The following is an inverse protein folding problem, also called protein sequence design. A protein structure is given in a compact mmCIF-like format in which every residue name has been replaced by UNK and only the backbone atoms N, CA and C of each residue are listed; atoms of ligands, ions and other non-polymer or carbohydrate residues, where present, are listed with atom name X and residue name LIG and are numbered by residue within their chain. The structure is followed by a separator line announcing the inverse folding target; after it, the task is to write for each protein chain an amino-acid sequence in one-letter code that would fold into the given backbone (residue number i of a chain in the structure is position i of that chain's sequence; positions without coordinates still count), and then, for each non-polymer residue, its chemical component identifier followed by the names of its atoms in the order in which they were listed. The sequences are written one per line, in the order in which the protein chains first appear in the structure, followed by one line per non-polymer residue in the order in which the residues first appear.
data_IF_007960504074
#
_entry.id   IF_007960504074
#
_cell.length_a   1.000
_cell.length_b   1.000
_cell.length_c   1.000
_cell.angle_alpha   90.00
_cell.angle_beta   90.00
_cell.angle_gamma   90.00
#
_symmetry.space_group_name_H-M   'P 1'
#
loop_
_entity.id
_entity.type
_entity.pdbx_description
1 polymer ?
#
# COMPACT_ATOMS: atom_id res chain seq x y z
N UNK A 1 12.18 16.83 -7.19
CA UNK A 1 11.93 16.29 -6.55
C UNK A 1 10.72 15.09 -6.97
N UNK A 2 11.59 13.99 -6.96
CA UNK A 2 10.79 12.94 -7.31
C UNK A 2 9.22 12.67 -7.04
N UNK A 3 8.30 12.19 -7.74
CA UNK A 3 7.00 11.87 -7.82
C UNK A 3 6.74 10.69 -6.78
N UNK A 4 5.73 10.35 -5.79
CA UNK A 4 5.34 9.53 -5.10
C UNK A 4 5.66 7.85 -5.82
N UNK A 5 4.74 8.10 -6.78
CA UNK A 5 4.43 6.89 -7.63
C UNK A 5 5.83 6.03 -8.02
N UNK A 6 7.12 7.27 -8.78
CA UNK A 6 7.96 7.00 -9.14
C UNK A 6 9.23 6.69 -8.14
N UNK A 7 9.09 7.06 -6.96
CA UNK A 7 10.15 6.47 -5.33
C UNK A 7 9.11 5.21 -5.33
N UNK A 8 7.87 4.94 -5.26
CA UNK A 8 7.28 3.69 -4.62
C UNK A 8 7.96 2.69 -5.63
N UNK A 9 7.85 3.06 -6.85
CA UNK A 9 8.11 1.57 -8.29
C UNK A 9 10.19 1.29 -7.92
N UNK A 10 10.62 2.55 -8.05
CA UNK A 10 11.90 2.69 -7.92
C UNK A 10 12.70 1.43 -6.51
N UNK A 11 12.18 1.79 -5.66
CA UNK A 11 12.27 1.41 -4.23
C UNK A 11 11.72 -0.10 -4.22
N UNK A 12 10.44 -0.13 -4.68
CA UNK A 12 10.16 -1.44 -4.71
C UNK A 12 10.57 -2.69 -5.76
N UNK A 13 11.35 -1.85 -6.82
CA UNK A 13 12.18 -2.70 -7.87
C UNK A 13 13.90 -2.68 -7.02
N UNK A 14 13.98 -1.49 -6.38
CA UNK A 14 15.14 -1.67 -5.74
C UNK A 14 15.57 -3.19 -4.29
N UNK A 15 14.03 -3.07 -3.90
CA UNK A 15 13.55 -4.31 -2.73
C UNK A 15 13.92 -5.70 -3.50
N UNK A 16 12.98 -5.96 -4.70
CA UNK A 16 13.10 -6.65 -5.23
C UNK A 16 14.61 -7.49 -5.69
N UNK A 17 15.72 -6.68 -6.15
CA UNK A 17 17.28 -6.52 -6.69
C UNK A 17 17.48 -6.94 -5.84
N UNK A 18 17.52 -6.87 -3.89
CA UNK A 18 18.33 -6.81 -2.92
C UNK A 18 19.27 -5.53 -2.95
N UNK A 19 18.97 -4.14 -3.60
CA UNK A 19 20.01 -3.07 -3.63
C UNK A 19 19.16 -2.15 -2.97
N UNK A 20 18.36 -2.35 -2.30
CA UNK A 20 17.42 -1.20 -1.10
C UNK A 20 18.52 0.21 -0.49
N UNK A 21 19.57 -0.70 -0.02
CA UNK A 21 20.07 0.48 0.66
C UNK A 21 21.14 1.81 -0.32
N UNK A 22 21.61 0.83 -1.45
CA UNK A 22 22.65 1.33 -2.11
C UNK A 22 21.41 2.55 -3.09
N UNK A 23 19.72 2.05 -3.31
CA UNK A 23 19.14 2.37 -3.35
C UNK A 23 18.72 3.90 -2.76
N UNK A 24 18.66 3.91 -1.37
CA UNK A 24 18.20 4.74 -0.40
C UNK A 24 19.63 5.62 -0.39
N UNK A 25 20.68 5.46 0.31
CA UNK A 25 22.01 6.17 -0.27
C UNK A 25 22.10 7.02 -1.29
N UNK A 26 21.90 6.97 -2.56
CA UNK A 26 22.12 7.26 -3.90
C UNK A 26 20.79 7.85 -4.29
N UNK A 27 19.49 8.82 -3.13
CA UNK A 27 18.81 9.03 -3.75
C UNK A 27 18.25 10.31 -3.51
N UNK A 28 18.35 11.27 -4.61
CA UNK A 28 18.15 12.55 -4.51
C UNK A 28 17.20 13.18 -4.61
N UNK A 29 16.68 14.45 -3.88
CA UNK A 29 15.51 14.84 -4.15
C UNK A 29 14.07 14.15 -4.24
N UNK A 30 14.65 13.74 -3.03
CA UNK A 30 12.93 13.19 -2.57
C UNK A 30 12.30 13.14 -1.34
N UNK A 31 10.86 13.29 -0.73
CA UNK A 31 10.32 13.57 0.26
C UNK A 31 10.37 12.52 1.39
N UNK A 32 11.46 12.84 2.42
CA UNK A 32 11.37 12.25 3.56
C UNK A 32 10.33 11.56 4.50
N UNK A 33 9.22 12.22 4.33
CA UNK A 33 7.76 11.76 4.61
C UNK A 33 7.52 10.24 4.20
N UNK A 34 7.38 10.78 2.48
CA UNK A 34 6.51 9.90 1.90
C UNK A 34 8.11 8.32 1.53
N UNK A 35 9.05 8.84 1.79
CA UNK A 35 9.98 7.64 2.23
C UNK A 35 9.72 6.69 3.13
N UNK A 36 9.77 7.45 4.46
CA UNK A 36 9.48 6.78 6.07
C UNK A 36 8.13 6.10 6.10
N UNK A 37 7.18 7.06 5.01
CA UNK A 37 5.27 5.74 4.79
C UNK A 37 6.09 4.66 3.70
N UNK A 38 6.64 4.51 3.41
CA UNK A 38 7.28 3.39 2.17
C UNK A 38 7.95 2.55 3.15
N UNK A 39 8.94 3.04 3.75
CA UNK A 39 9.92 1.64 4.88
C UNK A 39 9.59 1.51 6.26
N UNK A 40 8.36 2.16 6.81
CA UNK A 40 7.82 2.05 8.29
C UNK A 40 6.08 2.10 8.18
N UNK A 41 5.41 1.82 7.42
CA UNK A 41 4.25 1.94 6.78
C UNK A 41 2.94 1.34 8.17
N UNK A 42 3.39 0.67 8.97
CA UNK A 42 2.66 0.70 10.16
C UNK A 42 3.02 1.81 11.45
N UNK A 43 3.95 2.79 10.86
CA UNK A 43 4.13 3.75 11.81
C UNK A 43 2.95 4.95 11.44
N UNK A 44 2.52 4.64 10.43
CA UNK A 44 1.43 6.33 9.87
C UNK A 44 0.42 5.56 9.61
N UNK A 45 -0.82 6.47 9.08
CA UNK A 45 -1.92 6.33 8.79
C UNK A 45 -2.35 5.19 7.75
N UNK A 46 -3.41 4.24 7.61
CA UNK A 46 -3.57 3.67 6.63
C UNK A 46 -4.33 4.46 4.88
N UNK A 47 -4.56 5.96 5.32
CA UNK A 47 -4.43 6.89 4.30
C UNK A 47 -3.87 7.81 4.82
N UNK A 48 -3.29 8.40 3.67
CA UNK A 48 -2.71 9.64 4.16
C UNK A 48 -2.73 11.12 2.74
N UNK A 49 -1.68 12.04 2.95
CA UNK A 49 -1.31 12.74 1.63
C UNK A 49 -0.07 12.85 1.48
N UNK A 50 -0.03 12.61 0.25
CA UNK A 50 1.09 12.32 -0.86
C UNK A 50 1.73 14.07 -0.72
N UNK A 51 0.66 15.38 -0.76
CA UNK A 51 1.18 16.64 -0.84
C UNK A 51 0.23 17.28 0.01
N UNK A 52 0.40 18.69 0.32
CA UNK A 52 -0.44 19.46 0.90
C UNK A 52 -1.80 19.37 0.34
N UNK A 53 -3.06 19.69 0.37
CA UNK A 53 -4.28 19.41 -0.20
C UNK A 53 -4.81 21.46 0.14
N UNK A 54 -4.82 21.93 -1.25
CA UNK A 54 -4.77 22.89 -2.13
C UNK A 54 -6.82 22.72 -2.09
N UNK A 55 -7.70 22.05 -1.89
CA UNK A 55 -8.94 22.23 -1.92
C UNK A 55 -9.91 23.11 -1.39
N UNK A 56 -10.55 23.99 -1.22
CA UNK A 56 -11.38 24.99 -0.41
C UNK A 56 -11.85 23.77 0.70
N UNK A 57 -11.89 24.47 1.65
CA UNK A 57 -12.63 23.84 2.81
C UNK A 57 -13.43 22.82 2.99
N UNK A 58 -14.51 23.81 2.54
CA UNK A 58 -15.90 23.57 2.32
C UNK A 58 -16.57 22.66 1.07
N UNK A 59 -15.49 22.15 0.18
CA UNK A 59 -15.66 21.80 -0.86
C UNK A 59 -14.70 20.53 -1.12
N UNK A 60 -13.87 20.08 0.28
CA UNK A 60 -13.43 18.78 0.42
C UNK A 60 -14.23 17.05 0.03
N UNK A 61 -14.58 16.94 -1.04
CA UNK A 61 -15.08 15.72 -1.16
C UNK A 61 -14.47 14.02 -0.86
N UNK A 62 -13.43 13.90 -0.60
CA UNK A 62 -13.07 12.91 0.54
C UNK A 62 -13.30 13.21 1.90
N UNK A 63 -13.46 14.01 2.41
CA UNK A 63 -14.24 14.32 3.96
C UNK A 63 -15.62 13.98 3.71
N UNK A 64 -15.96 14.46 2.79
CA UNK A 64 -18.09 14.35 2.69
C UNK A 64 -18.41 12.78 2.35
N UNK A 65 -17.23 12.19 1.77
CA UNK A 65 -17.80 10.56 1.62
C UNK A 65 -17.11 9.54 2.19
N UNK A 66 -16.35 9.79 3.37
CA UNK A 66 -15.81 9.50 4.16
C UNK A 66 -17.30 8.63 5.31
N UNK A 67 -17.35 7.36 5.21
CA UNK A 67 -18.82 6.82 5.51
C UNK A 67 -18.26 6.75 7.07
N UNK A 68 -16.77 6.64 7.71
CA UNK A 68 -16.22 6.73 9.05
C UNK A 68 -15.93 7.62 9.98
N UNK A 69 -16.24 9.10 8.83
CA UNK A 69 -15.64 9.85 9.66
C UNK A 69 -14.76 10.46 9.71
N UNK A 70 -13.55 9.86 8.99
CA UNK A 70 -11.98 9.28 9.51
C UNK A 70 -11.01 10.61 9.09
N UNK A 71 -11.68 10.75 7.93
CA UNK A 71 -10.87 12.10 7.59
C UNK A 71 -11.49 13.54 7.98
N UNK A 72 -11.02 14.55 8.18
CA UNK A 72 -10.77 15.88 8.01
C UNK A 72 -9.92 16.64 7.96
N UNK A 73 -10.13 17.70 7.97
CA UNK A 73 -9.11 18.96 8.22
C UNK A 73 -8.73 19.21 9.62
N UNK A 74 -7.60 19.35 9.67
CA UNK A 74 -7.04 20.08 11.43
C UNK A 74 -7.05 21.94 10.95
N UNK A 75 -6.91 22.29 12.19
CA UNK A 75 -7.00 24.09 12.35
C UNK A 75 -6.32 24.49 11.70
N UNK A 76 -5.07 24.10 10.91
CA UNK A 76 -4.20 24.61 9.90
C UNK A 76 -4.70 24.32 8.44
N UNK A 77 -5.84 23.43 8.36
CA UNK A 77 -6.50 22.95 6.69
C UNK A 77 -5.95 21.94 6.37
N UNK A 78 -5.10 21.18 6.86
CA UNK A 78 -4.32 20.23 6.21
C UNK A 78 -5.11 18.85 6.51
N UNK A 79 -5.33 18.00 6.03
CA UNK A 79 -6.11 16.24 5.89
C UNK A 79 -5.17 15.34 7.08
N UNK A 80 -6.14 15.86 7.58
CA UNK A 80 -5.68 14.21 8.93
C UNK A 80 -6.66 12.97 8.80
N UNK A 81 -6.19 12.15 9.34
CA UNK A 81 -6.74 10.57 9.51
C UNK A 81 -6.95 10.11 10.84
N UNK A 82 -8.02 10.01 11.16
CA UNK A 82 -8.17 9.00 12.80
C UNK A 82 -7.90 7.48 12.35
N UNK A 83 -7.02 7.18 12.73
CA UNK A 83 -6.25 5.77 12.35
C UNK A 83 -7.46 4.72 13.05
N UNK A 84 -7.25 4.88 14.28
CA UNK A 84 -9.24 4.48 15.14
C UNK A 84 -10.26 4.14 14.29
N UNK A 85 -10.60 5.58 13.65
CA UNK A 85 -11.67 5.22 12.98
C UNK A 85 -11.51 4.73 11.25
N UNK A 86 -10.25 4.59 10.94
CA UNK A 86 -9.99 4.45 9.46
C UNK A 86 -10.15 3.05 8.92
N UNK A 87 -11.53 2.52 8.34
CA UNK A 87 -11.35 1.27 7.84
C UNK A 87 -10.76 0.88 6.60
N UNK A 88 -9.59 1.47 5.85
CA UNK A 88 -8.84 1.25 5.42
C UNK A 88 -9.38 1.25 3.50
N UNK A 89 -10.64 1.60 3.67
CA UNK A 89 -12.12 0.98 2.43
C UNK A 89 -11.19 1.89 0.97
N UNK A 90 -10.56 2.74 0.98
CA UNK A 90 -10.03 3.53 0.11
C UNK A 90 -11.20 4.41 -1.01
N UNK A 91 -12.26 4.57 -0.54
CA UNK A 91 -13.67 5.57 -1.04
C UNK A 91 -12.88 7.30 -1.08
N UNK A 92 -12.08 7.23 -0.16
CA UNK A 92 -11.55 8.92 -0.21
C UNK A 92 -10.54 9.50 -1.34
N UNK A 93 -9.83 7.66 -1.60
CA UNK A 93 -8.78 8.03 -2.55
C UNK A 93 -9.01 8.41 -3.93
N UNK A 94 -10.46 7.68 -3.88
CA UNK A 94 -11.14 7.20 -5.66
C UNK A 94 -11.66 8.66 -5.40
N UNK A 95 -12.36 9.14 -4.48
CA UNK A 95 -12.77 10.75 -4.30
C UNK A 95 -12.23 11.60 -4.55
N UNK A 96 -10.70 11.63 -4.46
CA UNK A 96 -10.18 12.85 -4.18
C UNK A 96 -9.81 13.61 -5.54
N UNK A 97 -10.49 14.53 -5.83
CA UNK A 97 -9.92 15.15 -7.16
C UNK A 97 -8.71 16.18 -7.33
N UNK A 98 -8.05 16.32 -6.34
CA UNK A 98 -6.57 16.41 -6.46
C UNK A 98 -5.44 15.69 -6.63
N UNK A 99 -5.99 14.17 -6.65
CA UNK A 99 -5.45 13.03 -6.48
C UNK A 99 -3.92 13.04 -5.39
N UNK A 100 -4.34 13.84 -4.24
CA UNK A 100 -3.23 14.04 -3.34
C UNK A 100 -3.20 12.66 -1.87
N UNK A 101 -4.42 11.74 -1.83
CA UNK A 101 -4.42 10.63 -1.18
C UNK A 101 -4.15 9.54 -1.47
N UNK A 102 -3.15 9.00 -0.93
CA UNK A 102 -2.67 7.62 -1.34
C UNK A 102 -3.35 6.26 0.06
N UNK A 103 -2.93 4.89 -0.35
CA UNK A 103 -3.38 4.12 0.90
C UNK A 103 -2.02 4.25 1.32
N UNK A 104 -1.67 2.91 2.69
CA UNK A 104 -0.26 2.62 3.09
C UNK A 104 -0.01 1.53 2.05
N UNK A 105 1.40 1.47 1.71
CA UNK A 105 2.22 0.36 0.77
C UNK A 105 3.11 -0.87 1.70
N UNK A 106 2.36 -1.79 1.61
CA UNK A 106 2.92 -3.14 2.55
C UNK A 106 3.72 -3.79 1.50
N UNK A 107 3.67 -3.78 0.54
CA UNK A 107 4.99 -4.89 -0.39
C UNK A 107 6.50 -4.69 -0.38
N UNK A 108 7.10 -3.56 0.12
CA UNK A 108 8.32 -3.27 0.77
C UNK A 108 8.56 -4.00 1.83
N UNK A 109 7.42 -3.63 3.09
CA UNK A 109 7.24 -4.84 4.33
C UNK A 109 7.32 -6.27 3.91
N UNK A 110 6.80 -6.43 3.32
CA UNK A 110 6.32 -8.22 3.00
C UNK A 110 7.56 -8.60 2.34
N UNK A 111 8.47 -7.84 1.67
CA UNK A 111 9.34 -7.96 1.04
C UNK A 111 10.42 -8.91 1.75
N UNK A 112 11.01 -7.51 2.57
CA UNK A 112 11.55 -7.72 3.56
C UNK A 112 11.67 -8.35 4.43
N UNK A 113 9.79 -8.86 5.45
CA UNK A 113 9.23 -10.11 6.07
C UNK A 113 10.41 -11.32 5.22
N UNK A 114 10.02 -11.31 4.58
CA UNK A 114 10.46 -12.80 3.72
C UNK A 114 11.64 -13.25 3.75
N UNK A 115 12.28 -11.84 3.41
CA UNK A 115 14.14 -12.52 3.94
C UNK A 115 14.59 -12.40 5.21
N UNK A 116 13.95 -11.80 5.96
CA UNK A 116 14.33 -12.15 7.48
C UNK A 116 13.49 -12.71 7.90
N UNK A 117 12.79 -13.88 7.97
CA UNK A 117 12.20 -14.20 8.74
C UNK A 117 12.67 -15.70 8.85
N UNK A 118 12.14 -16.58 10.01
CA UNK A 118 12.62 -18.15 9.81
C UNK A 118 11.24 -19.04 10.17
N UNK A 119 11.37 -20.13 8.92
CA UNK A 119 10.26 -20.80 8.92
C UNK A 119 9.70 -20.51 7.39
N UNK A 120 8.41 -21.03 7.40
CA UNK A 120 7.43 -21.49 5.90
C UNK A 120 6.68 -20.25 5.34
N UNK A 121 6.60 -19.38 4.80
CA UNK A 121 5.84 -18.39 4.28
C UNK A 121 4.84 -18.46 2.92
N UNK A 122 3.51 -18.68 3.28
CA UNK A 122 2.59 -18.81 2.33
C UNK A 122 1.62 -17.45 1.77
N UNK A 123 1.61 -17.15 0.27
CA UNK A 123 0.48 -16.22 0.27
C UNK A 123 -1.03 -16.75 0.47
N UNK A 124 -1.88 -15.81 0.98
CA UNK A 124 -3.28 -16.53 0.96
C UNK A 124 -4.20 -15.24 0.17
N UNK A 125 -4.40 -16.41 -0.75
CA UNK A 125 -5.20 -15.63 -2.16
C UNK A 125 -6.88 -15.56 -1.98
N UNK A 126 -7.56 -14.74 -1.95
CA UNK A 126 -9.24 -15.09 -2.24
C UNK A 126 -9.36 -14.64 -3.82
N UNK A 127 -10.38 -15.37 -4.20
CA UNK A 127 -11.31 -15.78 -5.37
C UNK A 127 -11.12 -14.87 -6.09
N UNK A 128 -11.25 -13.54 -5.91
CA UNK A 128 -11.54 -12.37 -6.81
C UNK A 128 -10.19 -12.17 -7.34
N UNK A 129 -8.80 -12.12 -7.05
CA UNK A 129 -7.90 -12.79 -8.31
C UNK A 129 -8.17 -12.77 -9.55
N UNK A 130 -9.15 -13.76 -9.72
CA UNK A 130 -9.17 -14.47 -11.09
C UNK A 130 -9.47 -13.42 -12.26
N UNK A 131 -10.62 -12.14 -11.35
CA UNK A 131 -10.75 -11.15 -12.51
C UNK A 131 -9.69 -10.03 -12.08
N UNK A 132 -8.90 -9.95 -11.55
CA UNK A 132 -7.54 -8.93 -11.77
C UNK A 132 -6.33 -8.84 -12.34
N UNK A 133 -6.12 -10.38 -13.41
CA UNK A 133 -4.97 -10.53 -13.74
C UNK A 133 -5.64 -10.95 -15.50
N UNK A 134 -5.43 -10.42 -16.49
CA UNK A 134 -5.58 -11.13 -17.47
C UNK A 134 -4.81 -11.83 -17.86
N UNK A 135 -5.14 -13.28 -18.37
CA UNK A 135 -4.05 -13.87 -18.90
C UNK A 135 -3.14 -14.95 -17.81
N UNK A 136 -3.34 -14.64 -16.66
CA UNK A 136 -2.80 -15.19 -15.44
C UNK A 136 -3.83 -16.97 -14.59
N UNK A 137 -2.90 -17.49 -14.92
CA UNK A 137 -3.68 -18.92 -14.36
C UNK A 137 -3.28 -18.55 -12.68
N UNK A 138 -3.60 -20.07 -11.65
CA UNK A 138 -3.04 -20.06 -10.81
C UNK A 138 -2.19 -20.42 -10.87
N UNK A 139 -1.40 -21.48 -11.73
CA UNK A 139 -0.08 -21.81 -11.79
C UNK A 139 0.67 -20.85 -11.98
N UNK A 140 0.90 -20.10 -12.88
CA UNK A 140 1.68 -18.72 -12.76
C UNK A 140 1.82 -17.80 -11.67
N UNK A 141 0.32 -18.04 -11.07
CA UNK A 141 0.51 -16.75 -10.50
C UNK A 141 1.34 -17.69 -8.99
N UNK A 142 1.22 -18.63 -8.63
CA UNK A 142 1.88 -19.42 -7.71
C UNK A 142 3.57 -19.32 -7.89
N UNK A 143 4.16 -19.85 -8.98
CA UNK A 143 5.55 -19.22 -9.67
C UNK A 143 5.40 -18.18 -9.04
N UNK A 144 4.95 -17.19 -10.02
CA UNK A 144 5.45 -15.49 -9.30
C UNK A 144 5.51 -15.26 -7.81
N UNK A 145 4.72 -15.75 -7.15
CA UNK A 145 4.81 -15.97 -5.31
C UNK A 145 5.99 -16.74 -4.71
N UNK A 146 6.71 -17.54 -5.50
CA UNK A 146 7.67 -18.49 -5.46
C UNK A 146 8.83 -17.82 -5.72
N UNK A 147 8.90 -16.89 -7.36
CA UNK A 147 10.33 -16.19 -7.30
C UNK A 147 10.18 -14.57 -6.26
N UNK A 148 9.31 -14.24 -5.86
CA UNK A 148 9.59 -13.45 -4.82
C UNK A 148 9.70 -13.45 -3.67
N UNK A 149 9.34 -14.65 -3.31
CA UNK A 149 10.12 -15.72 -1.75
C UNK A 149 9.50 -16.11 -1.18
N UNK A 150 7.99 -16.76 -1.19
CA UNK A 150 7.02 -17.57 -0.90
C UNK A 150 7.86 -18.65 -0.92
N UNK A 151 6.97 -19.38 0.01
CA UNK A 151 7.13 -20.91 0.00
C UNK A 151 6.07 -21.58 -0.95
N UNK A 152 5.18 -20.85 -1.06
CA UNK A 152 3.93 -21.38 -1.64
C UNK A 152 2.93 -20.27 -1.36
N UNK A 153 1.51 -20.69 -2.25
CA UNK A 153 0.41 -19.88 -2.44
C UNK A 153 -0.80 -20.87 -2.44
N UNK A 154 -1.70 -20.28 -1.25
CA UNK A 154 -2.90 -21.36 -0.51
C UNK A 154 -4.29 -20.39 -1.14
N UNK A 155 -5.21 -21.32 -1.71
CA UNK A 155 -6.50 -20.27 -2.26
C UNK A 155 -7.36 -20.33 -0.69
N UNK A 156 -7.97 -19.13 -0.09
CA UNK A 156 -8.51 -18.80 0.68
C UNK A 156 -10.03 -20.46 0.44
N UNK A 157 -10.61 -19.86 -0.45
CA UNK A 157 -11.59 -20.49 -0.77
C UNK A 157 -11.88 -22.65 -0.33
N UNK A 158 -10.48 -22.59 -0.69
CA UNK A 158 -10.36 -24.14 0.00
C UNK A 158 -10.40 -24.18 1.21
N UNK A 159 -9.77 -23.66 1.98
CA UNK A 159 -10.34 -23.97 3.53
C UNK A 159 -11.75 -23.25 3.87
N UNK A 160 -12.47 -22.77 3.38
CA UNK A 160 -13.98 -22.33 3.42
C UNK A 160 -14.83 -23.96 3.01
N UNK A 161 -14.27 -23.98 2.37
CA UNK A 161 -14.89 -25.52 1.31
C UNK A 161 -14.72 -26.59 2.61
N UNK A 162 -13.68 -26.95 3.15
CA UNK A 162 -12.84 -28.08 4.16
C UNK A 162 -13.59 -27.45 5.69
N UNK A 163 -14.13 -26.31 6.12
CA UNK A 163 -14.50 -26.03 7.05
C UNK A 163 -16.44 -25.90 7.37
N UNK A 164 -17.03 -26.10 6.29
CA UNK A 164 -18.63 -26.04 6.34
C UNK A 164 -18.90 -27.84 6.20
#
# INVERSE_FOLDING_TARGET
MKRFDELYEELLKATIDNREEEYIENLDAFDAHQLDCLLNPKKHPLVWSTKSCECPKDDRHCVKVCPFHAIFPDESGQLQVDEAACAGCSYCIQECRAKRLTASKDAISVLRALRSHKGLSYALIAPAFLGQFKDVTPGKLRTAFTKIGFDGMLEVALFADILT
#
